data_IF_475104015383
#
_entry.id   IF_475104015383
#
_cell.length_a   1.000
_cell.length_b   1.000
_cell.length_c   1.000
_cell.angle_alpha   90.00
_cell.angle_beta   90.00
_cell.angle_gamma   90.00
#
_symmetry.space_group_name_H-M   'P 1'
#
loop_
_entity.id
_entity.type
_entity.pdbx_description
1 polymer ?
#
# COMPACT_ATOMS: atom_id res chain seq x y z
N UNK A 1 6.23 10.21 55.52
CA UNK A 1 4.91 9.09 54.93
C UNK A 1 4.75 10.82 53.89
N UNK A 2 3.90 10.86 52.80
CA UNK A 2 4.18 9.23 51.39
C UNK A 2 4.92 9.38 49.73
N UNK A 3 5.63 8.54 49.60
CA UNK A 3 5.78 8.43 48.10
C UNK A 3 4.30 8.37 47.32
N UNK A 4 4.47 9.27 46.53
CA UNK A 4 3.79 9.35 45.04
C UNK A 4 4.13 9.14 43.69
N UNK A 5 4.69 7.81 43.16
CA UNK A 5 5.57 7.61 42.15
C UNK A 5 4.03 7.75 40.98
N UNK A 6 4.38 8.13 40.11
CA UNK A 6 3.54 8.60 39.14
C UNK A 6 4.24 7.92 38.24
N UNK A 7 3.86 6.77 37.66
CA UNK A 7 4.24 5.44 36.16
C UNK A 7 4.27 6.30 35.53
N UNK A 8 4.83 7.15 34.38
CA UNK A 8 4.34 6.84 33.09
C UNK A 8 4.13 5.73 32.35
N UNK A 9 3.04 5.55 31.70
CA UNK A 9 2.69 4.25 30.89
C UNK A 9 2.69 5.17 29.69
N UNK A 10 3.91 4.26 28.86
CA UNK A 10 4.14 4.83 27.03
C UNK A 10 2.79 4.13 26.80
N UNK A 11 2.06 4.74 26.24
CA UNK A 11 1.57 3.98 24.96
C UNK A 11 2.61 3.59 23.97
N UNK A 12 2.83 1.77 24.13
CA UNK A 12 3.55 1.70 22.58
C UNK A 12 2.44 1.81 21.32
N UNK A 13 2.89 2.19 20.09
CA UNK A 13 1.91 2.24 19.13
C UNK A 13 2.06 0.59 18.40
N UNK A 14 0.64 0.59 18.58
CA UNK A 14 0.13 -0.28 18.11
C UNK A 14 0.07 -0.48 16.16
N UNK A 15 1.23 -1.58 16.15
CA UNK A 15 0.96 -1.89 14.50
C UNK A 15 -0.30 -1.66 13.83
N UNK A 16 -0.57 -1.02 12.86
CA UNK A 16 -1.56 -1.37 12.12
C UNK A 16 -1.14 -2.63 11.49
N UNK A 17 -2.11 -4.01 11.85
CA UNK A 17 -2.14 -5.29 11.12
C UNK A 17 -2.63 -5.07 9.67
N UNK A 18 -1.60 -5.61 8.88
CA UNK A 18 -2.61 -5.57 7.60
C UNK A 18 -3.21 -6.60 7.38
N UNK A 19 -4.40 -7.16 7.18
CA UNK A 19 -5.86 -7.83 6.76
C UNK A 19 -4.87 -9.05 6.12
N UNK A 20 -5.18 -10.12 7.14
CA UNK A 20 -4.44 -11.45 6.71
C UNK A 20 -5.27 -12.09 5.13
N UNK A 21 -4.44 -12.28 4.18
CA UNK A 21 -4.64 -12.93 3.14
C UNK A 21 -5.16 -14.48 3.52
N UNK A 22 -6.22 -14.63 3.22
CA UNK A 22 -6.98 -16.23 3.57
C UNK A 22 -6.04 -16.84 3.91
N UNK A 23 -6.19 -17.63 5.48
CA UNK A 23 -5.25 -18.66 5.73
C UNK A 23 -5.79 -20.19 4.28
N UNK A 24 -5.09 -20.73 4.24
CA UNK A 24 -5.17 -21.98 3.29
C UNK A 24 -6.03 -23.10 4.32
N UNK A 25 -6.77 -23.77 4.20
CA UNK A 25 -7.94 -24.90 5.04
C UNK A 25 -6.96 -25.69 5.95
N UNK A 26 -7.19 -25.44 7.61
CA UNK A 26 -6.09 -26.42 8.17
C UNK A 26 -6.61 -28.19 7.54
N UNK A 27 -5.65 -28.98 7.66
CA UNK A 27 -5.42 -30.26 7.39
C UNK A 27 -4.34 -30.57 7.13
N UNK A 28 -3.17 -31.33 7.69
CA UNK A 28 -2.18 -32.13 7.53
C UNK A 28 -1.08 -31.61 8.53
N UNK A 29 -0.95 -32.41 10.00
CA UNK A 29 -0.04 -32.08 10.59
C UNK A 29 0.60 -33.54 10.80
N UNK A 30 2.04 -33.31 9.94
CA UNK A 30 3.06 -34.68 10.22
C UNK A 30 2.81 -35.36 8.16
N UNK A 31 3.71 -34.45 7.18
CA UNK A 31 4.87 -35.04 6.25
C UNK A 31 5.70 -34.26 5.97
N UNK A 32 6.55 -34.50 5.18
CA UNK A 32 8.18 -34.04 4.94
C UNK A 32 7.60 -33.52 3.72
N UNK A 33 6.66 -32.36 3.52
CA UNK A 33 6.47 -31.95 1.93
C UNK A 33 5.37 -31.06 1.64
N UNK A 34 4.87 -30.15 2.90
CA UNK A 34 4.10 -29.03 3.06
C UNK A 34 4.27 -28.49 1.68
N UNK A 35 3.19 -27.88 1.00
CA UNK A 35 3.16 -27.06 -0.26
C UNK A 35 3.84 -25.71 -0.20
N UNK A 36 5.18 -26.05 -0.37
CA UNK A 36 6.22 -24.66 -0.70
C UNK A 36 5.53 -23.53 -1.07
N UNK A 37 6.06 -22.65 -0.90
CA UNK A 37 5.48 -21.35 -1.32
C UNK A 37 5.99 -21.04 -2.92
N UNK A 38 5.43 -20.88 -3.59
CA UNK A 38 5.29 -20.85 -5.62
C UNK A 38 6.13 -19.87 -5.45
N UNK A 39 7.46 -19.40 -5.52
CA UNK A 39 8.00 -18.64 -6.14
C UNK A 39 8.37 -18.12 -6.53
N UNK A 40 7.85 -19.06 -8.00
CA UNK A 40 7.50 -18.32 -9.25
C UNK A 40 6.30 -17.77 -9.82
N UNK A 41 5.45 -17.67 -9.06
CA UNK A 41 4.67 -16.72 -9.07
C UNK A 41 5.09 -14.55 -8.63
N UNK A 42 6.95 -15.04 -8.18
CA UNK A 42 6.84 -13.54 -7.95
C UNK A 42 7.54 -13.08 -9.52
N UNK A 43 6.69 -11.99 -10.22
CA UNK A 43 7.03 -11.64 -11.17
C UNK A 43 7.83 -10.33 -10.65
N UNK A 44 8.85 -10.61 -10.36
CA UNK A 44 10.07 -9.00 -10.16
C UNK A 44 11.16 -9.05 -11.07
N UNK A 45 11.78 -8.22 -11.41
CA UNK A 45 12.77 -8.00 -11.66
C UNK A 45 14.11 -8.36 -10.82
N UNK A 46 15.39 -8.69 -11.03
CA UNK A 46 16.31 -9.34 -9.95
C UNK A 46 16.61 -8.42 -9.08
N UNK A 47 16.88 -6.90 -9.32
CA UNK A 47 16.87 -6.19 -8.87
C UNK A 47 15.98 -5.84 -7.72
N UNK A 48 15.03 -6.19 -8.17
CA UNK A 48 13.82 -5.66 -6.86
C UNK A 48 13.23 -6.93 -5.66
N UNK A 49 14.11 -7.92 -6.12
CA UNK A 49 13.84 -8.96 -4.95
C UNK A 49 14.06 -8.90 -3.29
N UNK A 50 15.38 -8.11 -2.84
CA UNK A 50 16.07 -7.67 -2.06
C UNK A 50 14.98 -7.01 -1.48
N UNK A 51 14.41 -5.89 -1.86
CA UNK A 51 13.48 -5.02 -1.50
C UNK A 51 11.92 -5.66 -1.46
N UNK A 52 11.15 -6.53 -1.93
CA UNK A 52 10.21 -7.41 -2.14
C UNK A 52 10.30 -8.08 -0.88
N UNK A 53 11.67 -8.49 -0.41
CA UNK A 53 11.51 -10.06 0.55
C UNK A 53 12.01 -9.20 1.97
N UNK A 54 12.39 -7.66 2.03
CA UNK A 54 12.75 -7.10 3.63
C UNK A 54 10.73 -6.47 3.46
N UNK A 55 9.95 -5.70 2.95
CA UNK A 55 8.53 -5.94 2.81
C UNK A 55 8.14 -6.71 3.16
N UNK A 56 8.21 -7.79 2.55
CA UNK A 56 7.57 -8.82 2.56
C UNK A 56 8.29 -9.89 3.54
N UNK A 57 8.12 -9.73 4.71
CA UNK A 57 8.91 -10.76 5.96
C UNK A 57 8.69 -12.39 6.08
N UNK A 58 7.19 -12.53 6.20
CA UNK A 58 7.16 -14.05 5.90
C UNK A 58 7.16 -14.77 4.50
N UNK A 59 7.60 -14.18 3.62
CA UNK A 59 8.04 -14.33 1.97
C UNK A 59 9.59 -14.81 2.61
N UNK A 60 10.23 -14.08 3.02
CA UNK A 60 11.66 -13.99 3.51
C UNK A 60 11.87 -15.01 4.56
N UNK A 61 10.98 -15.45 5.50
CA UNK A 61 11.12 -16.07 6.15
C UNK A 61 11.01 -17.65 5.74
N UNK A 62 10.10 -17.77 4.74
CA UNK A 62 9.72 -19.30 4.23
C UNK A 62 10.97 -19.52 3.15
N UNK A 63 11.60 -18.71 2.69
CA UNK A 63 12.70 -18.45 1.51
C UNK A 63 13.81 -19.15 2.52
N UNK A 64 14.11 -18.48 3.49
CA UNK A 64 15.10 -19.21 4.21
C UNK A 64 15.11 -20.53 4.91
N UNK A 65 14.33 -20.79 4.91
CA UNK A 65 14.07 -22.37 5.42
C UNK A 65 13.96 -23.21 4.28
N UNK A 66 13.68 -23.16 3.29
CA UNK A 66 13.05 -23.81 1.92
C UNK A 66 14.67 -24.21 1.35
N UNK A 67 15.45 -25.39 1.23
CA UNK A 67 16.10 -25.86 0.32
C UNK A 67 16.22 -25.27 -0.66
N UNK A 68 15.26 -24.84 -1.20
CA UNK A 68 14.77 -24.35 -2.90
C UNK A 68 14.68 -23.11 -3.52
N UNK A 69 14.53 -22.48 -2.10
CA UNK A 69 14.04 -20.68 -2.62
C UNK A 69 15.29 -20.27 -3.67
N UNK A 70 14.90 -20.05 -4.90
CA UNK A 70 15.85 -19.32 -5.72
C UNK A 70 16.64 -18.22 -5.36
N UNK A 71 15.96 -17.65 -4.16
CA UNK A 71 16.35 -16.15 -3.92
C UNK A 71 17.25 -16.01 -2.44
N UNK A 72 17.74 -17.11 -2.38
CA UNK A 72 19.01 -17.26 -1.08
C UNK A 72 19.86 -16.01 -0.84
N UNK A 73 20.44 -15.73 -2.08
CA UNK A 73 21.18 -14.88 -2.21
C UNK A 73 21.09 -13.17 -1.72
N UNK A 74 19.78 -12.91 -1.62
CA UNK A 74 19.38 -11.92 -1.28
C UNK A 74 18.73 -11.34 0.00
N UNK A 75 18.88 -13.08 0.79
CA UNK A 75 18.39 -13.06 2.01
C UNK A 75 19.68 -12.40 3.38
N UNK A 76 20.82 -12.75 2.61
CA UNK A 76 22.45 -12.47 3.33
C UNK A 76 22.13 -11.16 4.29
N UNK A 77 21.67 -10.03 3.40
CA UNK A 77 21.67 -8.76 3.66
C UNK A 77 20.24 -7.80 3.37
N UNK A 78 19.38 -7.76 4.33
CA UNK A 78 18.53 -7.28 4.15
C UNK A 78 17.93 -5.58 4.42
N UNK A 79 18.87 -4.90 3.82
CA UNK A 79 19.24 -3.48 4.43
C UNK A 79 18.89 -2.85 3.12
N UNK A 80 18.00 -3.05 2.66
CA UNK A 80 16.93 -2.75 1.27
C UNK A 80 15.29 -2.32 1.74
N UNK A 81 14.80 -1.09 1.35
CA UNK A 81 13.40 -0.97 1.57
C UNK A 81 13.24 0.03 0.39
N UNK A 82 11.57 0.13 -0.19
CA UNK A 82 11.20 0.91 -1.03
C UNK A 82 11.08 2.43 -0.43
N UNK A 83 11.16 2.76 0.44
CA UNK A 83 11.43 4.09 1.19
C UNK A 83 10.07 5.20 1.79
N UNK A 84 9.12 3.99 1.55
CA UNK A 84 7.66 4.05 2.12
C UNK A 84 7.50 3.74 3.67
N UNK A 85 8.25 2.59 3.92
CA UNK A 85 8.15 2.06 4.99
C UNK A 85 9.14 2.99 6.27
N UNK A 86 8.05 2.92 7.39
CA UNK A 86 8.26 3.64 8.81
C UNK A 86 9.76 3.59 9.32
N UNK A 87 10.13 2.48 8.88
CA UNK A 87 11.36 2.08 9.68
C UNK A 87 12.83 2.40 8.40
N UNK A 88 12.26 2.89 7.44
CA UNK A 88 13.23 2.54 6.08
C UNK A 88 14.31 3.82 6.38
N UNK A 89 15.46 3.26 6.23
CA UNK A 89 17.00 4.52 6.43
C UNK A 89 16.87 4.88 4.80
N UNK A 90 17.29 6.33 4.46
CA UNK A 90 17.45 6.88 3.61
C UNK A 90 18.95 6.13 2.74
N UNK A 91 19.68 5.29 3.47
CA UNK A 91 20.90 4.48 2.85
C UNK A 91 20.27 3.24 2.28
N UNK A 92 19.08 2.61 2.40
CA UNK A 92 18.76 1.75 2.05
C UNK A 92 17.56 1.56 1.08
N UNK A 93 17.58 3.33 0.63
CA UNK A 93 16.06 3.66 -0.43
C UNK A 93 16.38 2.40 -1.62
N UNK A 94 15.26 2.31 -2.88
CA UNK A 94 15.54 1.84 -3.52
C UNK A 94 16.39 2.86 -4.84
N UNK A 95 15.91 3.46 -4.51
CA UNK A 95 16.29 4.36 -5.89
C UNK A 95 16.63 6.20 -4.69
N UNK A 96 18.27 6.99 -5.03
CA UNK A 96 18.28 8.25 -4.89
C UNK A 96 18.67 8.69 -5.98
N UNK A 97 18.20 10.02 -6.12
CA UNK A 97 18.31 10.59 -7.46
C UNK A 97 19.74 11.15 -7.55
N UNK A 98 20.14 11.15 -8.77
CA UNK A 98 21.66 11.89 -9.46
C UNK A 98 20.73 13.02 -9.63
N UNK A 99 21.23 14.10 -9.19
CA UNK A 99 21.52 15.82 -9.24
C UNK A 99 22.31 16.62 -9.82
N UNK A 100 22.74 16.83 -10.77
CA UNK A 100 23.96 17.26 -11.48
C UNK A 100 23.92 18.85 -11.30
N UNK A 101 22.91 19.68 -11.22
CA UNK A 101 22.77 20.84 -11.27
C UNK A 101 21.33 21.26 -10.32
N UNK A 102 21.77 22.55 -9.81
CA UNK A 102 20.37 23.28 -8.80
C UNK A 102 19.72 24.14 -10.31
N UNK A 103 18.33 24.21 -10.43
CA UNK A 103 17.41 24.76 -10.70
C UNK A 103 16.75 25.83 -9.76
N UNK A 104 17.65 26.65 -9.89
CA UNK A 104 16.75 27.80 -8.65
C UNK A 104 15.17 28.74 -8.74
N UNK A 105 14.93 28.11 -9.60
CA UNK A 105 12.88 28.25 -9.80
C UNK A 105 11.96 26.99 -8.63
N UNK A 106 12.83 25.95 -8.49
CA UNK A 106 12.63 25.25 -7.71
C UNK A 106 13.02 25.02 -6.16
N UNK A 107 14.37 25.03 -6.17
CA UNK A 107 15.13 24.48 -4.82
C UNK A 107 16.49 25.45 -5.26
N UNK A 108 16.90 25.14 -3.91
CA UNK A 108 18.09 26.72 -3.82
C UNK A 108 19.46 25.43 -3.52
N UNK A 109 19.05 24.32 -3.15
CA UNK A 109 20.87 23.16 -2.83
C UNK A 109 20.16 21.77 -3.89
N UNK A 110 21.27 21.29 -3.70
CA UNK A 110 21.20 19.68 -4.73
C UNK A 110 20.40 18.34 -3.45
N UNK A 111 20.40 18.66 -2.45
CA UNK A 111 20.23 17.76 -1.66
C UNK A 111 18.48 18.09 -1.81
N UNK A 112 18.25 19.33 -1.30
CA UNK A 112 16.58 19.73 -1.34
C UNK A 112 15.75 19.44 -2.84
N UNK A 113 16.81 19.20 -3.95
CA UNK A 113 16.48 19.02 -5.33
C UNK A 113 16.16 17.24 -4.79
N UNK A 114 17.23 16.47 -4.44
CA UNK A 114 17.28 14.90 -4.56
C UNK A 114 15.18 14.84 -3.43
N UNK A 115 15.59 15.66 -2.19
CA UNK A 115 14.18 14.99 -1.63
C UNK A 115 13.27 15.51 -2.09
N UNK A 116 12.88 16.77 -2.42
CA UNK A 116 11.83 17.02 -3.55
C UNK A 116 11.23 16.22 -4.53
N UNK A 117 12.14 15.41 -5.34
CA UNK A 117 12.01 14.05 -6.27
C UNK A 117 11.61 13.18 -5.53
N UNK A 118 12.21 13.05 -4.51
CA UNK A 118 11.55 12.08 -3.68
C UNK A 118 9.98 12.10 -3.11
N UNK A 119 10.59 13.03 -2.82
CA UNK A 119 8.55 13.43 -2.03
C UNK A 119 7.68 12.93 -2.73
N UNK A 120 7.82 14.03 -4.07
CA UNK A 120 7.27 14.00 -5.08
C UNK A 120 6.53 13.25 -5.92
N UNK A 121 7.87 12.33 -6.52
CA UNK A 121 8.02 11.82 -7.86
C UNK A 121 8.75 10.09 -7.67
N UNK A 122 8.87 10.00 -6.49
CA UNK A 122 9.60 8.37 -6.56
C UNK A 122 8.61 7.46 -5.12
N UNK A 123 8.92 7.02 -4.30
CA UNK A 123 8.65 6.42 -3.32
C UNK A 123 8.15 7.15 -1.91
N UNK A 124 8.85 8.37 -1.85
CA UNK A 124 8.17 9.09 -0.96
C UNK A 124 6.69 9.68 -1.20
N UNK A 125 6.08 9.63 -2.39
CA UNK A 125 5.04 9.99 -3.10
C UNK A 125 4.06 8.49 -3.00
N UNK A 126 4.78 7.57 -2.65
CA UNK A 126 4.05 6.74 -2.69
C UNK A 126 3.49 6.17 -1.26
N UNK A 127 4.36 6.44 -0.51
CA UNK A 127 4.70 6.74 1.32
C UNK A 127 3.37 7.75 1.63
N UNK A 128 3.55 8.89 1.44
CA UNK A 128 2.36 9.87 1.50
C UNK A 128 1.22 9.48 0.96
N UNK A 129 0.70 8.85 -0.06
CA UNK A 129 -0.73 8.12 -0.76
C UNK A 129 -0.86 7.77 0.28
N UNK A 130 -0.07 6.43 0.79
CA UNK A 130 -0.57 5.22 1.31
C UNK A 130 -0.56 5.71 2.72
N UNK A 131 -0.36 6.76 3.55
CA UNK A 131 -0.14 7.22 4.86
C UNK A 131 -2.08 7.91 4.54
N UNK A 132 -2.11 8.12 3.46
CA UNK A 132 -3.69 9.38 3.63
C UNK A 132 -4.92 7.78 3.36
N UNK A 133 -4.75 6.40 3.51
CA UNK A 133 -5.51 5.38 3.23
C UNK A 133 -7.31 5.63 3.92
N UNK A 134 -7.79 5.97 4.21
CA UNK A 134 -8.66 5.73 5.00
C UNK A 134 -9.59 4.51 4.77
N UNK A 135 -10.53 3.47 5.00
CA UNK A 135 -11.63 3.00 4.94
C UNK A 135 -12.91 3.69 4.77
N UNK A 136 -13.29 3.48 3.35
CA UNK A 136 -15.00 4.36 3.25
C UNK A 136 -15.75 3.31 3.37
N UNK A 137 -15.62 1.84 3.06
CA UNK A 137 -17.01 0.99 3.27
C UNK A 137 -16.01 -0.33 3.88
N UNK A 138 -16.84 0.09 5.05
CA UNK A 138 -16.18 -1.69 5.65
C UNK A 138 -17.06 -2.61 5.78
N UNK A 139 -16.25 -3.92 5.31
CA UNK A 139 -16.43 -5.26 5.42
C UNK A 139 -17.17 -5.72 6.76
N UNK A 140 -18.41 -5.80 6.94
CA UNK A 140 -18.97 -7.07 8.43
C UNK A 140 -18.66 -8.25 7.98
N UNK A 141 -18.68 -9.23 7.01
CA UNK A 141 -17.47 -10.39 6.74
C UNK A 141 -16.92 -9.98 5.94
N UNK A 142 -16.22 -11.73 6.30
CA UNK A 142 -14.80 -12.29 5.35
C UNK A 142 -15.07 -11.74 3.61
N UNK A 143 -16.06 -12.30 3.04
CA UNK A 143 -16.72 -12.28 1.71
C UNK A 143 -17.55 -10.92 1.20
N UNK A 144 -17.49 -9.98 2.30
CA UNK A 144 -18.00 -8.82 1.92
C UNK A 144 -17.28 -7.79 1.24
N UNK A 145 -17.60 -6.04 0.91
CA UNK A 145 -17.34 -5.14 -0.15
C UNK A 145 -16.34 -4.52 0.74
N UNK A 146 -15.37 -4.41 0.62
CA UNK A 146 -14.33 -3.00 1.24
C UNK A 146 -13.94 -1.68 -0.17
N UNK A 147 -14.12 -0.79 0.63
CA UNK A 147 -13.39 0.78 -0.14
C UNK A 147 -12.68 1.19 0.51
N UNK A 148 -11.20 1.40 0.16
CA UNK A 148 -9.82 1.73 1.39
C UNK A 148 -9.18 2.95 -0.51
N UNK A 149 -9.31 4.49 -0.04
CA UNK A 149 -8.62 5.22 -0.53
C UNK A 149 -8.37 5.97 0.05
N UNK A 150 -7.15 6.87 -0.47
CA UNK A 150 -6.66 7.47 -0.12
C UNK A 150 -7.34 9.43 -0.35
N UNK A 151 -6.33 10.45 0.03
CA UNK A 151 -6.89 11.98 0.10
C UNK A 151 -7.82 11.79 -1.36
N UNK A 152 -9.04 12.59 -1.49
CA UNK A 152 -9.52 13.27 -3.22
C UNK A 152 -9.64 11.79 -4.00
N UNK A 153 -10.03 10.72 -3.38
CA UNK A 153 -9.72 9.86 -4.02
C UNK A 153 -9.37 9.01 -5.04
N UNK A 154 -7.93 10.01 -5.18
CA UNK A 154 -6.50 9.25 -5.94
C UNK A 154 -6.43 8.05 -6.24
N UNK A 155 -6.49 7.31 -4.92
CA UNK A 155 -5.96 6.10 -5.21
C UNK A 155 -7.16 5.27 -4.23
N UNK A 156 -7.44 4.24 -4.88
CA UNK A 156 -8.76 3.65 -3.95
C UNK A 156 -8.72 2.18 -4.52
N UNK A 157 -8.20 1.35 -3.57
CA UNK A 157 -8.55 -0.55 -3.54
C UNK A 157 -9.56 -0.65 -3.08
N UNK A 158 -10.21 -1.87 -3.77
CA UNK A 158 -11.46 -2.61 -3.62
C UNK A 158 -11.90 -3.88 -3.81
N UNK A 159 -12.55 -4.50 -3.24
CA UNK A 159 -12.70 -5.97 -2.70
C UNK A 159 -14.74 -6.23 -3.21
N UNK A 160 -14.89 -7.05 -3.83
CA UNK A 160 -16.19 -7.67 -3.99
C UNK A 160 -16.97 -6.31 -4.06
N UNK A 161 -16.95 -5.29 -4.95
CA UNK A 161 -17.59 -4.82 -5.43
C UNK A 161 -18.57 -4.93 -6.96
N UNK A 162 -19.90 -4.67 -7.17
CA UNK A 162 -20.21 -4.78 -8.66
C UNK A 162 -20.32 -4.00 -9.29
N UNK A 163 -20.02 -3.95 -10.20
CA UNK A 163 -20.45 -2.45 -11.20
C UNK A 163 -21.40 -3.36 -12.49
N UNK A 164 -22.45 -2.68 -12.36
CA UNK A 164 -23.50 -2.89 -13.59
C UNK A 164 -22.99 -2.03 -15.03
N UNK A 165 -22.70 -2.74 -15.93
CA UNK A 165 -22.21 -2.36 -17.34
C UNK A 165 -23.27 -2.05 -18.29
N UNK A 166 -24.48 -2.75 -18.12
CA UNK A 166 -25.36 -2.60 -18.95
C UNK A 166 -26.00 -2.14 -19.79
N UNK A 167 -26.10 -0.53 -18.94
CA UNK A 167 -26.77 0.61 -19.44
C UNK A 167 -26.33 1.38 -19.94
N UNK A 168 -24.80 1.72 -19.53
CA UNK A 168 -23.79 2.47 -19.46
C UNK A 168 -23.85 3.13 -21.11
N UNK A 169 -24.79 4.63 -21.11
CA UNK A 169 -24.14 5.62 -22.24
C UNK A 169 -23.05 6.18 -22.51
N UNK A 170 -23.09 5.81 -23.83
CA UNK A 170 -21.79 6.76 -24.62
C UNK A 170 -22.02 7.98 -24.74
N UNK A 171 -21.35 9.10 -24.03
CA UNK A 171 -21.10 10.44 -24.31
C UNK A 171 -19.66 10.42 -24.80
N UNK A 172 -19.90 12.00 -25.56
CA UNK A 172 -18.94 12.54 -26.38
C UNK A 172 -18.07 13.44 -25.57
N UNK A 173 -18.52 13.11 -24.08
CA UNK A 173 -18.35 14.22 -22.86
C UNK A 173 -17.38 13.17 -22.06
N UNK A 174 -16.54 13.74 -22.23
CA UNK A 174 -14.76 12.89 -21.60
C UNK A 174 -14.58 12.88 -20.22
N UNK A 175 -15.03 14.11 -19.46
CA UNK A 175 -15.46 14.38 -18.07
C UNK A 175 -16.82 14.26 -17.38
N UNK A 176 -17.62 13.12 -18.14
CA UNK A 176 -19.00 12.86 -17.39
C UNK A 176 -18.55 12.40 -16.31
N UNK A 177 -19.40 12.58 -15.43
CA UNK A 177 -18.70 12.00 -13.90
C UNK A 177 -20.38 10.65 -13.38
N UNK A 178 -21.41 11.25 -14.18
CA UNK A 178 -22.70 10.49 -14.12
C UNK A 178 -22.76 9.38 -14.66
N UNK A 179 -21.65 8.22 -14.87
CA UNK A 179 -21.42 7.09 -16.00
C UNK A 179 -22.55 6.37 -15.14
N UNK A 180 -22.23 6.10 -13.93
CA UNK A 180 -22.96 5.03 -13.00
C UNK A 180 -23.93 5.85 -12.48
N UNK A 181 -25.31 5.03 -12.45
CA UNK A 181 -26.55 5.53 -11.65
C UNK A 181 -26.75 4.24 -10.41
N UNK A 182 -27.68 5.43 -9.52
CA UNK A 182 -27.99 4.97 -8.46
C UNK A 182 -28.60 3.00 -8.62
N UNK A 183 -27.60 2.31 -8.17
CA UNK A 183 -28.13 0.65 -7.80
C UNK A 183 -26.85 0.13 -9.24
N UNK A 184 -25.76 0.98 -9.84
CA UNK A 184 -24.87 0.17 -10.76
C UNK A 184 -24.02 0.18 -10.51
N UNK A 185 -23.92 0.61 -9.35
CA UNK A 185 -22.20 0.38 -8.07
C UNK A 185 -22.95 -0.32 -6.69
N UNK A 186 -22.58 -1.42 -6.50
CA UNK A 186 -22.69 -1.89 -5.21
C UNK A 186 -22.05 -2.47 -4.65
N UNK A 187 -22.53 -2.98 -3.54
CA UNK A 187 -21.50 -4.05 -2.56
C UNK A 187 -22.24 -4.32 -1.12
N UNK A 188 -21.68 -5.03 -0.12
CA UNK A 188 -22.34 -5.09 1.16
C UNK A 188 -21.33 -5.11 1.65
N UNK A 189 -21.89 -3.77 2.52
CA UNK A 189 -20.68 -3.52 3.72
C UNK A 189 -21.45 -1.62 4.64
N UNK A 190 -20.45 -1.39 5.11
CA UNK A 190 -20.94 0.05 6.19
C UNK A 190 -20.07 0.65 5.27
N UNK A 191 -20.91 1.64 4.62
CA UNK A 191 -20.03 2.68 3.46
C UNK A 191 -20.93 4.10 4.32
N UNK A 192 -19.29 4.59 4.41
CA UNK A 192 -19.46 6.07 4.83
C UNK A 192 -19.52 7.03 4.08
N UNK A 193 -20.89 7.16 3.57
CA UNK A 193 -21.22 8.12 2.78
C UNK A 193 -21.20 9.89 2.36
N UNK A 194 -20.98 10.13 3.67
CA UNK A 194 -20.59 11.56 4.15
C UNK A 194 -18.96 11.83 3.43
N UNK A 195 -17.78 11.12 4.16
CA UNK A 195 -16.61 11.23 3.53
C UNK A 195 -16.57 10.71 2.00
N UNK A 196 -16.93 9.37 1.80
CA UNK A 196 -16.89 9.41 0.25
C UNK A 196 -17.36 10.77 -0.33
N UNK A 197 -18.30 11.70 -0.66
CA UNK A 197 -19.04 12.53 -1.27
C UNK A 197 -18.02 13.67 -0.70
N UNK A 198 -17.61 14.24 0.17
CA UNK A 198 -16.91 15.07 0.33
C UNK A 198 -15.66 14.88 -0.22
N UNK A 199 -14.61 13.62 -0.30
CA UNK A 199 -13.40 13.20 -1.05
C UNK A 199 -13.59 13.51 -2.66
N UNK A 200 -14.53 13.00 -3.06
CA UNK A 200 -14.96 13.22 -4.95
C UNK A 200 -15.52 14.68 -5.03
N UNK A 201 -15.51 15.84 -4.13
CA UNK A 201 -15.42 17.16 -4.59
C UNK A 201 -13.93 17.57 -5.33
N UNK A 202 -13.44 17.51 -4.98
CA UNK A 202 -11.61 17.70 -5.70
C UNK A 202 -11.87 16.84 -6.87
N UNK A 203 -12.07 17.65 -7.68
CA UNK A 203 -11.76 17.26 -9.96
C UNK A 203 -10.02 17.83 -10.34
N UNK A 204 -9.84 16.77 -11.06
CA UNK A 204 -8.13 17.55 -11.84
C UNK A 204 -8.58 18.58 -12.20
N UNK A 205 -7.69 19.71 -12.40
CA UNK A 205 -7.50 20.94 -12.96
C UNK A 205 -7.33 20.83 -14.87
N UNK A 206 -7.51 19.14 -15.22
CA UNK A 206 -7.70 19.23 -16.10
C UNK A 206 -9.10 18.97 -17.00
N UNK A 207 -9.83 18.59 -15.98
CA UNK A 207 -11.58 18.55 -15.59
C UNK A 207 -12.23 19.72 -15.58
N UNK A 208 -11.47 21.21 -15.57
CA UNK A 208 -12.35 22.47 -14.98
C UNK A 208 -12.76 23.24 -16.31
#
# INVERSE_FOLDING_TARGET
>A
MSMLLVFGLLLHDLPLSRPEEASPPVGAEGAPGGPGFNYASIRLPEEHIPFFLHNSGHVASLCRKDPHCPFKKHLENLKFCWGYEESCRPEFRFSYPVCTYVDMGWTDTLESARDTFWEQADFGYAGARRRELRELCRPEQTSDSSLVCSRYLQYCRATNLYLDLRNIKRSHDRFKEDVFQTGEIGGHCKLDVHTLMSEGQRKSPLQS
#
